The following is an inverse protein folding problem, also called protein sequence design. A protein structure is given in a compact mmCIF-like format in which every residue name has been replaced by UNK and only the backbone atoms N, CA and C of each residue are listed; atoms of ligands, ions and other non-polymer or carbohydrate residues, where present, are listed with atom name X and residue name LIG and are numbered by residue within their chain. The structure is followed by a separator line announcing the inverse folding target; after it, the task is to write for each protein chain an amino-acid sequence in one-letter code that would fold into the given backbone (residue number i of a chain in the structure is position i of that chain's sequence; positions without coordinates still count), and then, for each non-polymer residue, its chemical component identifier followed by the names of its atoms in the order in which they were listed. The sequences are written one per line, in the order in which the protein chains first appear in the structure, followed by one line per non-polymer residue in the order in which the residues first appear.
data_IF_022711710938
#
_entry.id   IF_022711710938
#
_cell.length_a   1.000
_cell.length_b   1.000
_cell.length_c   1.000
_cell.angle_alpha   90.00
_cell.angle_beta   90.00
_cell.angle_gamma   90.00
#
_symmetry.space_group_name_H-M   'P 1'
#
loop_
_entity.id
_entity.type
_entity.pdbx_description
1 polymer ?
#
# COMPACT_ATOMS: atom_id res chain seq x y z
N UNK A 1 -10.14 -33.56 1.02
CA UNK A 1 -9.82 -32.64 1.70
C UNK A 1 -9.44 -31.33 1.94
N UNK A 2 -10.28 -30.46 2.37
CA UNK A 2 -9.72 -29.49 1.93
C UNK A 2 -8.71 -29.37 3.63
N UNK A 3 -7.25 -28.86 3.09
CA UNK A 3 -6.65 -28.37 4.52
C UNK A 3 -7.32 -26.98 4.80
N UNK A 4 -8.22 -27.12 6.06
CA UNK A 4 -8.23 -25.84 6.91
C UNK A 4 -7.05 -25.51 7.17
N UNK A 5 -6.64 -24.71 6.48
CA UNK A 5 -5.36 -23.71 7.02
C UNK A 5 -6.03 -22.82 8.02
N UNK A 6 -5.50 -23.28 9.11
CA UNK A 6 -5.45 -22.45 10.44
C UNK A 6 -5.18 -20.81 10.22
N UNK A 7 -6.70 -19.89 10.42
CA UNK A 7 -6.05 -18.87 10.26
C UNK A 7 -5.09 -18.47 11.38
N UNK A 8 -4.07 -17.78 10.63
CA UNK A 8 -2.63 -17.39 11.09
C UNK A 8 -2.73 -16.15 11.81
N UNK A 9 -4.15 -15.56 12.39
CA UNK A 9 -4.28 -14.44 12.64
C UNK A 9 -3.98 -12.85 11.70
N UNK A 10 -3.84 -13.48 10.01
CA UNK A 10 -3.20 -12.70 9.22
C UNK A 10 -5.19 -11.53 9.11
N UNK A 11 -6.58 -12.34 8.93
CA UNK A 11 -7.61 -11.80 8.86
C UNK A 11 -7.78 -10.60 9.86
N UNK A 12 -7.46 -10.77 11.26
CA UNK A 12 -7.50 -9.68 12.17
C UNK A 12 -6.73 -8.30 11.87
N UNK A 13 -5.51 -8.85 11.17
CA UNK A 13 -4.66 -7.78 10.70
C UNK A 13 -4.88 -7.13 9.93
N UNK A 14 -5.46 -7.75 9.25
CA UNK A 14 -5.83 -7.06 7.78
C UNK A 14 -7.05 -6.35 8.06
N UNK A 15 -8.36 -6.68 8.50
CA UNK A 15 -9.40 -5.89 9.28
C UNK A 15 -9.09 -4.89 9.80
N UNK A 16 -8.09 -5.03 10.89
CA UNK A 16 -7.45 -3.87 11.69
C UNK A 16 -7.09 -2.56 10.39
N UNK A 17 -5.78 -3.13 9.55
CA UNK A 17 -5.38 -2.21 8.63
C UNK A 17 -6.59 -1.74 7.88
N UNK A 18 -7.79 -2.41 7.20
CA UNK A 18 -8.47 -1.51 6.50
C UNK A 18 -9.42 -0.56 7.33
N UNK A 19 -9.41 -1.05 8.60
CA UNK A 19 -10.31 -0.09 9.53
C UNK A 19 -9.67 1.12 10.01
N UNK A 20 -8.30 1.14 10.06
CA UNK A 20 -7.53 2.58 10.01
C UNK A 20 -7.60 3.12 8.97
N UNK A 21 -7.62 2.78 8.05
CA UNK A 21 -7.77 3.66 6.75
C UNK A 21 -9.30 4.05 6.51
N UNK A 22 -9.95 3.83 7.01
CA UNK A 22 -11.32 4.13 7.20
C UNK A 22 -11.50 5.33 8.04
N UNK A 23 -10.94 5.22 9.43
CA UNK A 23 -10.68 5.73 10.42
C UNK A 23 -9.75 7.41 10.45
N UNK A 24 -8.93 7.30 9.50
CA UNK A 24 -8.30 8.03 9.17
C UNK A 24 -8.39 9.09 7.43
N UNK A 25 -9.52 8.51 6.83
CA UNK A 25 -9.99 9.15 5.90
C UNK A 25 -9.10 8.72 4.55
N UNK A 26 -8.27 7.81 4.81
CA UNK A 26 -7.45 7.47 3.50
C UNK A 26 -7.89 6.58 2.68
N UNK A 27 -9.22 6.72 2.76
CA UNK A 27 -10.00 6.04 0.87
C UNK A 27 -10.41 7.28 0.12
N UNK A 28 -8.87 7.28 -0.43
CA UNK A 28 -8.99 8.19 -1.57
C UNK A 28 -8.06 8.37 -2.25
N UNK A 29 -7.88 8.06 -3.37
CA UNK A 29 -6.86 8.03 -4.21
C UNK A 29 -6.64 9.24 -4.81
N UNK A 30 -7.01 10.32 -3.99
CA UNK A 30 -6.42 12.12 -4.07
C UNK A 30 -4.77 11.82 -4.39
N UNK A 31 -4.51 12.58 -5.54
CA UNK A 31 -3.63 12.94 -5.80
C UNK A 31 -2.55 13.79 -4.89
N UNK A 32 -3.05 14.33 -3.90
CA UNK A 32 -2.84 14.80 -2.88
C UNK A 32 -1.82 14.18 -1.79
N UNK A 33 -2.51 12.50 -1.57
CA UNK A 33 -1.99 11.77 -0.45
C UNK A 33 -0.23 11.30 -1.20
N UNK A 34 0.58 11.32 -2.44
CA UNK A 34 1.38 11.39 -3.20
C UNK A 34 2.36 12.34 -3.36
N UNK A 35 1.56 13.46 -4.33
CA UNK A 35 2.43 14.99 -4.09
C UNK A 35 2.60 15.55 -3.24
N UNK A 36 1.81 15.50 -1.81
CA UNK A 36 2.02 16.04 -0.05
C UNK A 36 2.69 15.11 0.31
N UNK A 37 3.49 13.93 -0.08
CA UNK A 37 4.15 13.12 0.72
C UNK A 37 3.55 12.72 2.10
N UNK A 38 2.11 12.15 1.98
CA UNK A 38 1.07 12.06 3.05
C UNK A 38 1.04 10.42 3.44
N UNK A 39 1.55 9.83 2.73
CA UNK A 39 1.91 8.56 2.65
C UNK A 39 2.25 7.78 3.99
N UNK A 40 1.63 6.71 5.08
CA UNK A 40 2.09 6.68 6.24
C UNK A 40 2.50 4.95 6.21
N UNK A 41 2.99 4.58 7.00
CA UNK A 41 3.33 3.18 7.30
C UNK A 41 2.10 2.75 7.41
N UNK A 42 1.54 1.33 6.54
CA UNK A 42 0.37 0.67 7.08
C UNK A 42 -0.89 1.38 6.14
N UNK A 43 -0.55 1.58 5.24
CA UNK A 43 -1.47 2.36 4.20
C UNK A 43 -1.63 1.08 2.96
N UNK A 44 -2.88 1.07 3.07
CA UNK A 44 -2.95 -0.24 1.83
C UNK A 44 -3.41 0.87 0.92
N UNK A 45 -2.43 0.09 -0.51
CA UNK A 45 -2.58 0.88 -1.98
C UNK A 45 -2.31 0.21 -2.98
N UNK A 46 -2.44 0.25 -3.88
CA UNK A 46 -2.61 0.16 -5.30
C UNK A 46 -1.35 0.62 -6.14
N UNK A 47 -0.52 -0.20 -6.81
CA UNK A 47 0.30 0.79 -7.95
C UNK A 47 -0.53 0.81 -9.25
N UNK A 48 0.01 1.27 -10.35
CA UNK A 48 -0.55 1.51 -11.93
C UNK A 48 -0.38 0.18 -12.16
N UNK A 49 0.04 -1.22 -11.94
CA UNK A 49 0.01 -1.85 -12.65
C UNK A 49 -1.38 -2.93 -11.75
N UNK A 50 -1.72 -2.13 -10.87
CA UNK A 50 -3.06 -2.68 -9.86
C UNK A 50 -2.79 -4.11 -9.15
N UNK A 51 -1.46 -3.68 -8.63
CA UNK A 51 -0.92 -5.00 -7.89
C UNK A 51 -1.19 -4.40 -6.24
N UNK A 52 -1.87 -4.72 -5.37
CA UNK A 52 -2.21 -4.13 -3.77
C UNK A 52 -0.96 -3.90 -3.19
N UNK A 53 -0.92 -3.90 -2.07
CA UNK A 53 -0.15 -4.01 -0.70
C UNK A 53 -0.15 -3.11 0.44
N UNK A 54 0.83 -3.01 1.42
CA UNK A 54 0.62 -1.97 2.30
C UNK A 54 2.17 -1.20 2.03
N UNK A 55 2.37 0.02 2.62
CA UNK A 55 3.18 0.88 2.73
C UNK A 55 4.10 0.41 4.08
N UNK A 56 5.64 0.24 3.80
CA UNK A 56 6.58 -0.12 4.58
C UNK A 56 7.47 1.40 5.14
N UNK A 57 7.68 1.97 4.01
CA UNK A 57 8.22 3.40 4.28
C UNK A 57 7.84 4.04 3.03
N UNK A 58 7.61 5.29 3.24
CA UNK A 58 7.71 6.32 2.46
C UNK A 58 9.02 7.60 2.44
N UNK A 59 9.98 7.68 1.70
CA UNK A 59 11.28 8.57 2.08
C UNK A 59 11.43 9.57 1.06
N UNK A 60 12.00 10.49 1.55
CA UNK A 60 12.69 11.38 0.70
C UNK A 60 13.98 10.68 0.30
N UNK A 61 14.82 10.56 -1.01
CA UNK A 61 16.03 9.95 -1.04
C UNK A 61 17.00 11.38 -2.15
N UNK A 62 16.40 12.16 -2.21
CA UNK A 62 17.27 13.50 -3.14
C UNK A 62 16.99 14.48 -3.57
N UNK A 63 16.95 15.14 -4.58
CA UNK A 63 16.63 16.21 -5.41
C UNK A 63 17.05 15.49 -6.83
N UNK A 64 15.98 16.06 -7.88
CA UNK A 64 16.41 15.93 -9.34
C UNK A 64 17.41 17.37 -10.02
N UNK A 65 17.72 17.06 -11.03
CA UNK A 65 19.00 18.23 -11.78
C UNK A 65 17.90 20.09 -11.54
N UNK A 66 16.58 19.82 -11.60
CA UNK A 66 15.65 20.89 -11.26
C UNK A 66 15.69 21.81 -10.01
N UNK A 67 16.24 20.59 -8.72
CA UNK A 67 15.94 20.64 -7.23
C UNK A 67 14.81 20.19 -6.79
N UNK A 68 13.88 19.81 -7.43
CA UNK A 68 12.66 18.94 -7.02
C UNK A 68 13.00 17.93 -6.43
N UNK A 69 12.11 17.67 -4.99
CA UNK A 69 12.60 16.34 -4.28
C UNK A 69 12.14 15.05 -4.94
N UNK A 70 12.45 14.14 -4.83
CA UNK A 70 12.72 12.67 -4.98
C UNK A 70 12.50 12.04 -3.81
N UNK A 71 11.44 11.19 -4.10
CA UNK A 71 10.27 10.10 -2.98
C UNK A 71 10.57 8.48 -3.36
N UNK A 72 10.91 8.27 -2.29
CA UNK A 72 10.57 6.19 -3.02
C UNK A 72 9.65 5.98 -1.99
N UNK A 73 8.74 4.99 -2.33
CA UNK A 73 7.80 4.53 -1.24
C UNK A 73 8.34 2.30 -1.87
N UNK A 74 8.28 2.23 -0.51
CA UNK A 74 8.64 0.85 -0.15
C UNK A 74 7.01 0.36 0.45
N UNK A 75 7.10 -1.16 -0.11
CA UNK A 75 5.95 -0.99 -0.15
C UNK A 75 5.69 -2.76 -0.28
N UNK A 76 5.30 -2.95 0.71
CA UNK A 76 4.83 -4.81 1.08
C UNK A 76 3.87 -5.20 -0.30
N UNK A 77 3.87 -6.42 -1.44
CA UNK A 77 3.00 -6.57 -2.31
C UNK A 77 3.40 -6.35 -3.67
N UNK A 78 4.84 -5.85 -3.91
CA UNK A 78 5.15 -5.85 -5.20
C UNK A 78 6.41 -5.09 -5.41
N UNK A 79 6.91 -4.24 -6.43
CA UNK A 79 8.07 -3.56 -6.61
C UNK A 79 7.78 -2.03 -5.99
N UNK A 80 9.22 -2.13 -5.40
CA UNK A 80 9.52 -0.61 -5.36
C UNK A 80 9.68 0.26 -6.37
N UNK A 81 8.96 1.92 -5.78
CA UNK A 81 8.21 2.71 -6.58
C UNK A 81 9.07 3.93 -6.44
N UNK A 82 9.69 4.55 -7.25
CA UNK A 82 10.47 6.11 -7.11
C UNK A 82 9.13 6.95 -7.78
N UNK A 83 8.95 8.07 -6.65
CA UNK A 83 7.94 8.98 -7.15
C UNK A 83 8.68 10.18 -7.79
N UNK A 84 8.13 10.81 -8.72
CA UNK A 84 8.66 12.12 -9.34
C UNK A 84 8.01 12.80 -9.48
N UNK A 85 7.80 14.12 -9.26
CA UNK A 85 7.05 15.70 -8.76
C UNK A 85 6.86 15.89 -10.50
N UNK A 86 6.10 15.10 -10.79
CA UNK A 86 5.31 15.69 -11.86
C UNK A 86 4.14 14.50 -12.94
N UNK A 87 5.34 13.36 -13.30
CA UNK A 87 4.82 12.53 -13.99
C UNK A 87 5.31 10.95 -14.15
N UNK A 88 5.39 10.24 -13.03
CA UNK A 88 5.41 8.73 -13.02
C UNK A 88 4.04 8.29 -12.00
N UNK A 89 3.22 7.76 -12.41
CA UNK A 89 2.39 6.68 -11.84
C UNK A 89 3.38 5.88 -10.64
N UNK A 90 3.08 5.97 -9.06
CA UNK A 90 3.62 5.11 -8.72
C UNK A 90 3.12 4.41 -7.52
N UNK A 91 2.32 4.75 -6.47
CA UNK A 91 1.35 3.92 -5.67
C UNK A 91 0.40 4.82 -5.40
N UNK A 92 -0.88 4.99 -5.63
CA UNK A 92 -1.93 5.26 -4.96
C UNK A 92 -2.80 4.75 -3.41
N UNK A 93 -3.23 4.98 -2.61
CA UNK A 93 -4.30 4.95 -1.64
C UNK A 93 -5.37 3.94 -2.34
N UNK A 94 -6.06 3.13 -2.02
CA UNK A 94 -6.89 2.34 -2.47
C UNK A 94 -8.46 2.66 -2.25
N UNK A 95 -9.02 2.92 -2.91
CA UNK A 95 -10.82 3.15 -3.27
C UNK A 95 -11.78 2.53 -2.23
N UNK A 96 -12.56 2.87 -1.72
CA UNK A 96 -13.75 2.21 -0.96
C UNK A 96 -14.32 0.76 -1.78
N UNK A 97 -14.04 1.06 -2.53
CA UNK A 97 -14.93 -0.19 -3.73
C UNK A 97 -13.95 -0.96 -3.93
N UNK A 98 -12.44 -0.86 -4.07
CA UNK A 98 -11.50 -1.27 -3.98
C UNK A 98 -10.63 -2.40 -2.28
N UNK A 99 -11.17 -2.13 -1.31
CA UNK A 99 -11.44 -2.40 -0.16
C UNK A 99 -11.47 -4.10 -0.31
N UNK A 100 -12.82 -4.64 -0.55
CA UNK A 100 -12.99 -6.04 -0.77
C UNK A 100 -11.84 -7.12 -1.83
N UNK A 101 -11.45 -6.45 -2.37
CA UNK A 101 -9.92 -6.82 -3.25
C UNK A 101 -8.64 -6.88 -3.13
N UNK A 102 -8.44 -5.79 -2.35
CA UNK A 102 -7.16 -5.71 -1.76
C UNK A 102 -7.09 -6.27 0.11
N UNK A 103 -8.19 -6.45 0.06
CA UNK A 103 -8.37 -7.99 1.40
C UNK A 103 -8.27 -8.90 0.99
N UNK A 104 -8.72 -9.73 -0.21
CA UNK A 104 -8.55 -11.11 -0.77
C UNK A 104 -6.93 -11.11 -1.28
N UNK A 105 -5.99 -9.84 -1.66
CA UNK A 105 -5.08 -9.66 -2.37
C UNK A 105 -4.15 -10.28 -0.46
N UNK A 106 -4.65 -9.40 0.45
CA UNK A 106 -3.97 -9.16 1.45
C UNK A 106 -3.79 -10.46 2.03
N UNK A 107 -4.88 -11.40 2.11
CA UNK A 107 -4.97 -12.54 2.92
C UNK A 107 -4.52 -13.41 1.80
N UNK A 108 -4.27 -13.38 0.46
CA UNK A 108 -3.45 -14.63 0.04
C UNK A 108 -2.10 -14.07 0.59
N UNK A 109 -1.53 -12.98 0.32
CA UNK A 109 -0.06 -12.66 0.60
C UNK A 109 0.02 -13.45 2.27
N UNK A 110 -0.29 -12.84 3.05
CA UNK A 110 -0.32 -13.22 4.60
C UNK A 110 -0.21 -14.73 4.46
N UNK A 111 -1.17 -15.58 3.87
CA UNK A 111 -1.78 -16.75 4.24
C UNK A 111 -0.46 -17.39 3.27
N UNK A 112 0.21 -17.42 2.08
CA UNK A 112 1.10 -17.77 1.46
C UNK A 112 2.66 -17.47 2.11
N UNK A 113 2.66 -16.94 3.23
CA UNK A 113 4.13 -16.53 4.21
C UNK A 113 4.03 -17.24 5.18
N UNK A 114 5.10 -18.47 5.21
CA UNK A 114 5.51 -19.11 6.42
C UNK A 114 6.26 -18.10 7.01
N UNK A 115 5.27 -17.81 8.16
CA UNK A 115 6.12 -16.68 9.54
C UNK A 115 6.77 -17.99 10.29
N UNK A 116 8.30 -17.84 10.31
CA UNK A 116 9.02 -18.97 11.22
C UNK A 116 9.43 -18.09 12.65
#
# INVERSE_FOLDING_TARGET
MSNQQSDNGANLIIDALLMRMSELDRYSDDERVITERALLPMDVVVNDEGEFGFVIEAAEYGYDDNGNKRWSVDFAGGVLMLVHGSKNEAVRTIYETEGAKARAYLVKYFGDKKWF
#
